data_IF_154098134495
#
_entry.id   IF_154098134495
#
_cell.length_a   1.000
_cell.length_b   1.000
_cell.length_c   1.000
_cell.angle_alpha   90.00
_cell.angle_beta   90.00
_cell.angle_gamma   90.00
#
_symmetry.space_group_name_H-M   'P 1'
#
loop_
_entity.id
_entity.type
_entity.pdbx_description
1 polymer ?
#
# COMPACT_ATOMS: atom_id res chain seq x y z
N UNK A 1 -11.91 24.81 54.13
CA UNK A 1 -13.41 24.33 53.37
C UNK A 1 -13.36 24.93 52.21
N UNK A 2 -12.81 24.48 51.28
CA UNK A 2 -12.96 23.16 50.69
C UNK A 2 -13.70 23.48 49.30
N UNK A 3 -13.77 23.53 47.90
CA UNK A 3 -13.76 24.03 46.58
C UNK A 3 -13.19 23.05 46.08
N UNK A 4 -13.86 21.63 45.42
CA UNK A 4 -13.26 20.88 44.60
C UNK A 4 -14.06 21.23 43.22
N UNK A 5 -13.63 21.40 42.08
CA UNK A 5 -13.97 21.86 40.92
C UNK A 5 -13.76 19.77 40.81
N UNK A 6 -15.26 19.63 39.81
CA UNK A 6 -14.57 18.13 39.11
C UNK A 6 -14.30 18.41 37.97
N UNK A 7 -13.51 17.63 37.90
CA UNK A 7 -12.40 17.21 36.39
C UNK A 7 -13.49 16.20 35.49
N UNK A 8 -13.99 17.04 34.15
CA UNK A 8 -14.07 16.24 32.67
C UNK A 8 -12.93 16.52 32.05
N UNK A 9 -11.58 15.93 31.82
CA UNK A 9 -11.45 14.56 31.69
C UNK A 9 -11.96 14.56 29.72
N UNK A 10 -11.27 15.04 29.30
CA UNK A 10 -10.54 15.26 27.50
C UNK A 10 -9.18 14.45 27.56
N UNK A 11 -9.35 13.07 27.43
CA UNK A 11 -8.66 12.49 26.88
C UNK A 11 -8.58 12.56 25.10
N UNK A 12 -7.41 12.38 24.34
CA UNK A 12 -7.07 12.16 23.22
C UNK A 12 -8.09 11.35 22.04
N UNK A 13 -9.13 11.71 21.56
CA UNK A 13 -9.29 10.93 20.64
C UNK A 13 -10.38 11.75 19.21
N UNK A 14 -9.62 12.67 18.85
CA UNK A 14 -9.52 12.81 17.27
C UNK A 14 -8.84 11.75 16.31
N UNK A 15 -10.12 10.98 16.23
CA UNK A 15 -8.98 9.75 15.18
C UNK A 15 -9.47 10.65 13.98
N UNK A 16 -8.32 10.77 13.20
CA UNK A 16 -8.47 11.47 11.80
C UNK A 16 -7.01 11.37 11.65
N UNK A 17 -6.68 10.16 12.16
CA UNK A 17 -5.19 9.31 11.51
C UNK A 17 -5.11 9.28 10.07
N UNK A 18 -5.60 10.22 9.07
CA UNK A 18 -5.51 9.89 7.96
C UNK A 18 -4.84 10.93 7.16
N UNK A 19 -4.21 10.19 5.85
CA UNK A 19 -2.89 10.26 4.77
C UNK A 19 -2.01 9.74 6.03
N UNK A 20 -0.84 8.62 5.42
CA UNK A 20 0.62 8.51 5.21
C UNK A 20 0.70 9.62 5.40
N UNK A 21 1.65 9.54 6.80
CA UNK A 21 1.75 10.98 7.62
C UNK A 21 2.28 11.34 6.72
N UNK A 22 2.83 12.23 5.96
CA UNK A 22 3.06 13.36 4.83
C UNK A 22 3.28 14.79 5.38
N UNK A 23 2.94 14.95 6.60
CA UNK A 23 2.92 16.22 7.56
C UNK A 23 3.77 16.28 8.47
N UNK A 24 5.27 15.96 8.57
CA UNK A 24 6.21 17.15 9.19
C UNK A 24 7.81 16.32 8.62
N UNK A 25 8.19 17.36 7.76
CA UNK A 25 9.62 17.27 7.76
C UNK A 25 10.33 16.17 7.84
N UNK A 26 10.11 15.37 6.13
CA UNK A 26 11.43 14.05 6.12
C UNK A 26 11.18 14.23 4.67
N UNK A 27 12.13 14.51 3.81
CA UNK A 27 12.99 14.32 2.82
C UNK A 27 13.53 12.89 1.96
N UNK A 28 13.03 12.14 3.06
CA UNK A 28 13.80 10.65 2.96
C UNK A 28 12.46 9.79 3.62
N UNK A 29 11.77 9.08 2.36
CA UNK A 29 10.50 7.93 2.93
C UNK A 29 10.18 7.58 2.01
N UNK A 30 9.82 8.18 0.85
CA UNK A 30 9.16 7.64 -0.22
C UNK A 30 9.00 5.93 -0.22
N UNK A 31 10.40 5.58 0.48
CA UNK A 31 10.77 4.13 0.05
C UNK A 31 9.76 2.98 0.55
N UNK A 32 8.95 1.77 0.04
CA UNK A 32 9.43 1.44 -1.08
C UNK A 32 8.23 1.75 -2.07
N UNK A 33 7.45 2.74 -1.78
CA UNK A 33 6.64 3.10 -2.65
C UNK A 33 7.08 4.09 -4.34
N UNK A 34 7.91 4.26 -4.16
CA UNK A 34 8.66 5.56 -4.93
C UNK A 34 9.34 3.62 -6.52
N UNK A 35 9.72 3.35 -5.61
CA UNK A 35 9.96 1.95 -6.32
C UNK A 35 9.02 1.19 -7.05
N UNK A 36 8.12 0.99 -6.24
CA UNK A 36 7.15 0.62 -6.40
C UNK A 36 5.93 0.96 -7.52
N UNK A 37 6.56 2.11 -7.71
CA UNK A 37 5.40 2.96 -8.48
C UNK A 37 6.26 3.08 -9.96
N UNK A 38 7.77 3.48 -9.65
CA UNK A 38 8.59 3.15 -10.86
C UNK A 38 9.13 1.97 -11.31
N UNK A 39 8.63 0.63 -10.96
CA UNK A 39 8.51 -0.67 -11.27
C UNK A 39 7.27 -0.31 -11.99
N UNK A 40 6.16 -0.19 -11.59
CA UNK A 40 4.48 -0.50 -12.75
C UNK A 40 4.60 0.63 -13.73
N UNK A 41 5.51 1.93 -13.93
CA UNK A 41 5.69 2.47 -14.82
C UNK A 41 6.65 2.73 -15.81
N UNK A 42 7.82 1.72 -15.30
CA UNK A 42 8.94 1.17 -16.37
C UNK A 42 8.35 0.43 -17.35
N UNK A 43 7.52 -0.47 -16.55
CA UNK A 43 6.57 -1.40 -17.35
C UNK A 43 5.77 -1.40 -18.51
N UNK A 44 5.50 -0.20 -17.91
CA UNK A 44 4.10 0.54 -19.04
C UNK A 44 4.59 0.99 -20.49
N UNK A 45 6.09 2.26 -19.68
CA UNK A 45 6.55 3.05 -21.00
C UNK A 45 8.00 2.17 -21.32
N UNK A 46 8.01 1.19 -21.77
CA UNK A 46 9.54 0.39 -22.59
C UNK A 46 10.56 1.29 -22.96
N UNK A 47 10.64 2.52 -23.41
CA UNK A 47 11.71 3.19 -22.90
C UNK A 47 11.27 4.62 -22.61
N UNK A 48 11.57 5.05 -20.95
CA UNK A 48 11.46 6.35 -20.36
C UNK A 48 12.13 7.30 -21.20
N UNK A 49 11.69 8.53 -22.16
CA UNK A 49 12.40 9.53 -22.50
C UNK A 49 12.30 10.67 -21.14
N UNK A 50 11.42 10.84 -20.17
CA UNK A 50 11.71 11.33 -18.96
C UNK A 50 10.65 10.32 -17.93
N UNK A 51 11.73 10.40 -16.66
CA UNK A 51 11.46 9.67 -15.47
C UNK A 51 10.20 10.34 -14.89
N UNK A 52 9.47 9.55 -13.91
CA UNK A 52 8.62 9.85 -13.03
C UNK A 52 8.59 11.28 -12.30
N UNK A 53 8.35 12.15 -12.48
CA UNK A 53 7.82 13.49 -11.78
C UNK A 53 7.55 13.73 -10.70
N UNK A 54 8.45 14.27 -9.31
CA UNK A 54 7.96 14.17 -7.70
C UNK A 54 6.54 14.48 -7.89
N UNK A 55 6.12 15.65 -8.73
CA UNK A 55 4.15 15.39 -8.55
C UNK A 55 3.47 14.96 -9.11
N UNK A 56 3.86 14.45 -9.66
CA UNK A 56 2.69 12.52 -10.14
C UNK A 56 3.21 11.82 -9.09
N UNK A 57 4.12 11.69 -8.66
CA UNK A 57 4.34 10.72 -8.02
C UNK A 57 3.24 10.53 -6.50
N UNK A 58 3.18 11.96 -5.73
CA UNK A 58 2.23 12.26 -4.66
C UNK A 58 0.97 12.03 -5.49
N UNK A 59 0.74 13.10 -6.12
CA UNK A 59 -0.68 12.38 -7.48
C UNK A 59 -1.19 10.96 -7.38
N UNK A 60 -0.38 10.09 -7.26
CA UNK A 60 -0.46 8.43 -7.70
C UNK A 60 -0.91 8.22 -6.21
N UNK A 61 0.31 8.00 -5.47
CA UNK A 61 0.20 8.13 -3.51
C UNK A 61 -1.20 8.20 -3.10
N UNK A 62 -1.41 9.80 -3.18
CA UNK A 62 -3.03 10.30 -2.92
C UNK A 62 -4.13 9.38 -3.24
N UNK A 63 -3.71 9.10 -4.59
CA UNK A 63 -5.01 7.94 -5.29
C UNK A 63 -4.97 6.69 -4.85
N UNK A 64 -3.75 6.33 -4.32
CA UNK A 64 -3.37 4.54 -4.50
C UNK A 64 -4.10 4.57 -2.68
N UNK A 65 -3.44 5.69 -1.75
CA UNK A 65 -3.06 5.03 -0.54
C UNK A 65 -5.17 4.43 0.19
N UNK A 66 -6.13 5.40 -0.61
CA UNK A 66 -7.73 4.64 0.18
C UNK A 66 -7.62 2.82 -0.14
N UNK A 67 -7.07 2.86 -1.07
CA UNK A 67 -6.93 1.00 -1.92
C UNK A 67 -6.32 0.51 -1.20
N UNK A 68 -5.41 0.89 -0.88
CA UNK A 68 -4.30 0.16 -0.26
C UNK A 68 -4.67 -0.13 1.36
N UNK A 69 -4.85 0.79 2.08
CA UNK A 69 -5.83 0.87 3.01
C UNK A 69 -6.75 -0.10 3.35
N UNK A 70 -8.06 -0.08 2.27
CA UNK A 70 -9.04 -1.10 1.98
C UNK A 70 -8.77 -2.66 1.90
N UNK A 71 -7.07 -2.90 1.50
CA UNK A 71 -6.64 -4.78 1.66
C UNK A 71 -6.76 -4.92 2.99
N UNK A 72 -6.42 -4.25 3.72
CA UNK A 72 -5.87 -4.45 5.31
C UNK A 72 -6.73 -4.27 6.35
N UNK A 73 -7.78 -4.09 6.00
CA UNK A 73 -8.98 -3.41 6.71
C UNK A 73 -10.30 -4.19 6.44
N UNK A 74 -11.26 -4.43 7.20
CA UNK A 74 -12.01 -5.57 7.39
C UNK A 74 -11.48 -7.18 8.29
N UNK A 75 -12.55 -8.00 8.20
CA UNK A 75 -12.52 -9.15 9.48
C UNK A 75 -11.53 -10.22 8.02
N UNK A 76 -10.54 -10.99 8.48
CA UNK A 76 -9.81 -11.91 8.13
C UNK A 76 -10.11 -12.98 6.52
N UNK A 77 -11.77 -13.02 6.47
CA UNK A 77 -12.30 -13.76 5.63
C UNK A 77 -12.18 -12.72 4.58
N UNK A 78 -12.64 -11.30 4.87
CA UNK A 78 -12.53 -10.32 3.75
C UNK A 78 -11.28 -9.95 3.16
N UNK A 79 -9.98 -10.08 4.29
CA UNK A 79 -8.58 -9.43 3.42
C UNK A 79 -8.53 -10.56 2.86
N UNK A 80 -9.33 -12.05 2.73
CA UNK A 80 -8.42 -13.02 1.97
C UNK A 80 -8.88 -12.88 0.63
N UNK A 81 -10.01 -12.43 0.38
CA UNK A 81 -10.83 -12.39 -0.63
C UNK A 81 -10.55 -10.80 -1.03
N UNK A 82 -10.19 -9.74 -0.47
CA UNK A 82 -9.27 -8.96 -1.22
C UNK A 82 -7.99 -9.08 -1.96
N UNK A 83 -7.24 -10.14 -1.00
CA UNK A 83 -6.27 -10.31 -1.59
C UNK A 83 -6.03 -11.20 -3.14
N UNK A 84 -7.16 -11.67 -3.21
CA UNK A 84 -7.47 -12.64 -4.21
C UNK A 84 -7.02 -14.33 -4.16
N UNK A 85 -6.93 -14.91 -5.00
CA UNK A 85 -6.66 -16.95 -5.07
C UNK A 85 -4.87 -16.27 -5.70
N UNK A 86 -4.51 -15.25 -6.43
CA UNK A 86 -3.32 -16.01 -7.22
C UNK A 86 -2.60 -14.50 -6.79
N UNK A 87 -1.10 -14.59 -6.58
CA UNK A 87 -0.32 -13.63 -6.77
C UNK A 87 0.66 -14.44 -7.36
N UNK A 88 1.81 -12.97 -8.09
CA UNK A 88 2.54 -13.80 -9.28
C UNK A 88 3.40 -12.87 -8.90
N UNK A 89 3.64 -11.60 -8.40
CA UNK A 89 5.04 -10.97 -8.01
C UNK A 89 5.40 -10.95 -6.76
N UNK A 90 6.65 -11.88 -6.94
CA UNK A 90 7.45 -11.83 -5.39
C UNK A 90 8.43 -10.52 -5.29
N UNK A 91 7.79 -9.69 -4.15
CA UNK A 91 8.66 -8.34 -3.41
C UNK A 91 10.12 -8.87 -3.23
N UNK A 92 10.55 -7.98 -3.30
CA UNK A 92 11.89 -7.65 -2.52
C UNK A 92 11.75 -7.67 -1.22
N UNK A 93 12.95 -8.45 -0.40
CA UNK A 93 11.96 -8.77 1.24
C UNK A 93 12.03 -7.21 1.40
N UNK A 94 13.12 -6.38 1.60
CA UNK A 94 13.25 -4.81 2.03
C UNK A 94 12.34 -4.13 1.80
N UNK A 95 11.52 -4.20 1.07
CA UNK A 95 10.05 -3.65 0.47
C UNK A 95 8.96 -4.24 1.79
N UNK A 96 8.73 -5.62 1.78
CA UNK A 96 7.95 -6.04 2.95
C UNK A 96 8.03 -5.61 3.92
N UNK A 97 9.56 -5.45 4.39
CA UNK A 97 9.65 -5.11 5.65
C UNK A 97 9.33 -3.44 6.14
N UNK A 98 10.03 -2.66 5.06
CA UNK A 98 9.65 -1.20 4.92
C UNK A 98 8.40 -0.77 5.01
N UNK A 99 7.06 -1.35 4.48
CA UNK A 99 5.92 -1.29 4.18
C UNK A 99 5.37 -1.81 5.73
N UNK A 100 5.74 -3.18 6.11
CA UNK A 100 5.33 -3.21 7.54
C UNK A 100 5.58 -2.31 8.50
N UNK A 101 6.62 -1.42 8.71
CA UNK A 101 6.65 -0.24 9.21
C UNK A 101 5.96 1.13 9.15
N UNK A 102 5.47 1.23 8.18
CA UNK A 102 4.41 2.09 7.64
C UNK A 102 2.97 1.81 7.75
N UNK A 103 2.68 0.59 7.53
CA UNK A 103 1.70 0.41 7.76
C UNK A 103 1.43 -0.79 8.82
N UNK A 104 0.49 -0.01 10.22
CA UNK A 104 0.37 -0.86 11.36
C UNK A 104 -1.25 -1.94 11.04
N UNK A 105 -2.23 -1.49 9.90
CA UNK A 105 -2.98 -2.70 9.52
C UNK A 105 -2.50 -3.89 8.78
N UNK A 106 -1.64 -3.31 7.94
CA UNK A 106 -0.64 -4.86 7.12
C UNK A 106 -0.07 -5.65 8.34
N UNK A 107 0.43 -4.99 9.40
CA UNK A 107 1.09 -5.62 10.23
C UNK A 107 0.15 -6.47 11.07
N UNK A 108 -0.90 -6.25 11.27
CA UNK A 108 -2.18 -6.56 12.27
C UNK A 108 -2.63 -7.81 11.11
N UNK A 109 -2.87 -7.53 10.26
CA UNK A 109 -3.59 -8.66 9.05
C UNK A 109 -2.82 -9.76 8.65
N UNK A 110 -1.55 -9.42 8.44
CA UNK A 110 -0.13 -10.58 8.11
C UNK A 110 -0.30 -11.61 9.34
N UNK A 111 -0.53 -11.31 10.53
CA UNK A 111 -0.27 -12.02 12.15
C UNK A 111 -2.05 -12.64 12.07
N UNK A 112 -2.56 -12.38 11.37
CA UNK A 112 -3.75 -13.00 12.09
C UNK A 112 -4.20 -14.28 10.73
N UNK A 113 -3.82 -13.39 9.61
CA UNK A 113 -3.85 -14.53 8.11
C UNK A 113 -2.54 -15.60 8.11
N UNK A 114 -1.47 -15.28 8.63
CA UNK A 114 -0.73 -15.82 8.33
C UNK A 114 0.18 -16.64 9.90
N UNK A 115 0.53 -18.06 9.55
CA UNK A 115 0.10 -19.21 8.98
C UNK A 115 -1.30 -19.65 8.03
N UNK A 116 -2.40 -18.90 9.57
CA UNK A 116 -3.18 -19.74 9.80
C UNK A 116 -3.90 -19.94 8.56
N UNK A 117 -4.13 -19.10 7.57
CA UNK A 117 -5.29 -18.87 6.40
C UNK A 117 -4.46 -19.02 5.12
N UNK A 118 -3.06 -18.40 4.84
CA UNK A 118 -2.34 -18.94 3.90
C UNK A 118 -0.91 -18.49 4.08
N UNK A 119 0.21 -19.27 3.50
CA UNK A 119 1.40 -19.44 3.86
C UNK A 119 1.90 -17.54 3.68
N UNK A 120 3.19 -17.36 4.30
CA UNK A 120 3.86 -16.22 4.52
C UNK A 120 4.18 -15.64 2.83
N UNK A 121 4.80 -16.35 1.92
CA UNK A 121 4.98 -16.28 0.46
C UNK A 121 3.68 -16.19 -0.26
N UNK A 122 2.86 -16.68 0.25
CA UNK A 122 1.34 -16.26 -1.04
C UNK A 122 0.70 -15.30 -0.43
N UNK A 123 0.57 -14.80 1.09
CA UNK A 123 0.55 -13.59 1.35
C UNK A 123 1.34 -12.36 0.70
N UNK A 124 2.30 -12.33 1.01
CA UNK A 124 3.37 -11.54 0.02
C UNK A 124 3.11 -11.25 -1.16
N UNK A 125 3.20 -12.38 -2.18
CA UNK A 125 3.19 -12.15 -3.55
C UNK A 125 1.14 -12.14 -3.86
N UNK A 126 0.15 -12.40 -3.04
CA UNK A 126 -1.14 -11.61 -3.32
C UNK A 126 -0.98 -9.92 -3.29
N UNK A 127 -0.37 -9.36 -2.20
CA UNK A 127 -0.48 -8.56 -1.35
C UNK A 127 0.14 -7.31 -2.51
N UNK A 128 0.97 -8.05 -3.00
CA UNK A 128 1.99 -6.77 -3.84
C UNK A 128 1.20 -6.79 -5.25
N UNK A 129 0.88 -8.19 -5.60
CA UNK A 129 -0.02 -8.21 -7.20
C UNK A 129 -1.18 -7.44 -6.86
N UNK A 130 -1.43 -7.20 -5.95
CA UNK A 130 -2.73 -6.06 -5.58
C UNK A 130 -2.85 -5.10 -5.56
N UNK A 131 -1.27 -4.30 -5.22
CA UNK A 131 -0.27 -3.18 -5.23
C UNK A 131 -0.60 -2.62 -6.32
N UNK A 132 0.16 -3.55 -7.04
CA UNK A 132 0.48 -3.07 -8.28
C UNK A 132 -0.34 -3.14 -9.41
N UNK A 133 -1.47 -4.08 -9.03
CA UNK A 133 -2.58 -3.43 -9.76
C UNK A 133 -3.45 -2.82 -9.45
N UNK A 134 -3.60 -1.63 -8.35
CA UNK A 134 -3.95 -0.46 -8.09
C UNK A 134 -3.16 0.76 -8.50
N UNK A 135 -1.33 0.27 -8.22
CA UNK A 135 -1.09 1.29 -9.12
C UNK A 135 -1.01 1.77 -10.79
N UNK A 136 -0.86 0.47 -11.55
CA UNK A 136 -1.29 0.16 -12.48
C UNK A 136 -3.00 1.20 -13.17
N UNK A 137 -3.72 0.97 -12.58
CA UNK A 137 -5.10 1.77 -12.67
C UNK A 137 -4.96 3.19 -12.53
N UNK A 138 -4.11 3.68 -10.99
CA UNK A 138 -4.26 4.78 -11.04
C UNK A 138 -2.96 5.62 -12.35
N UNK A 139 -2.21 4.24 -12.16
CA UNK A 139 -1.02 5.29 -13.47
C UNK A 139 -2.06 5.71 -14.86
N UNK A 140 -3.30 4.61 -15.39
CA UNK A 140 -4.29 5.06 -16.21
C UNK A 140 -4.83 6.19 -16.41
N UNK A 141 -5.48 6.55 -14.96
CA UNK A 141 -6.04 7.56 -14.42
C UNK A 141 -5.42 8.38 -15.13
N UNK A 142 -4.05 8.79 -14.75
CA UNK A 142 -3.32 10.12 -15.27
C UNK A 142 -2.59 9.88 -16.86
N UNK A 143 -3.24 8.87 -17.90
CA UNK A 143 -2.66 8.76 -18.88
C UNK A 143 -1.97 7.96 -19.63
N UNK A 144 -1.40 6.96 -18.45
CA UNK A 144 -0.53 5.95 -18.81
C UNK A 144 -0.86 5.11 -18.57
N UNK A 145 -0.46 4.53 -20.53
CA UNK A 145 -1.17 3.14 -20.64
C UNK A 145 0.05 1.94 -20.18
N UNK A 146 -0.62 0.90 -19.51
CA UNK A 146 0.26 0.12 -19.10
C UNK A 146 -0.17 -0.92 -20.01
N UNK A 147 0.86 -1.00 -21.01
CA UNK A 147 0.53 -2.29 -22.05
C UNK A 147 0.40 -3.47 -20.85
N UNK A 148 -1.10 -4.52 -21.95
CA UNK A 148 -1.35 -5.58 -21.07
C UNK A 148 0.04 -6.35 -21.68
N UNK A 149 1.24 -6.60 -21.32
CA UNK A 149 1.96 -7.91 -20.81
C UNK A 149 1.69 -9.23 -20.99
N UNK A 150 0.64 -9.56 -21.73
CA UNK A 150 0.20 -10.62 -21.44
C UNK A 150 0.96 -11.88 -20.33
N UNK A 151 1.06 -11.78 -19.52
CA UNK A 151 1.26 -12.88 -18.43
C UNK A 151 0.83 -14.56 -19.45
N UNK A 152 1.00 -14.32 -20.43
CA UNK A 152 0.41 -15.73 -21.71
C UNK A 152 2.17 -16.46 -21.35
N UNK A 153 1.85 -17.39 -20.31
CA UNK A 153 1.87 -18.76 -20.80
C UNK A 153 3.58 -18.92 -21.98
N UNK A 154 4.51 -19.20 -21.57
CA UNK A 154 5.65 -20.03 -21.91
C UNK A 154 6.06 -21.38 -21.08
N UNK A 155 5.21 -22.11 -21.67
CA UNK A 155 5.15 -23.73 -20.95
C UNK A 155 6.42 -24.39 -21.03
#
# INVERSE_FOLDING_TARGET
MGNVQPGSGLNPGDASGGALELRSGVQSNFYPWKEIIEYVYNKANAVPATGLSRELLIQILEGIDPQVRDLTEGSNVDICDKLGLEGTFQPPTDWALALLKQIPTLQKARYEIVPRFIEEESFWSRYFSQILYIVQDELEKHGIHVEDTKLADEG
#
